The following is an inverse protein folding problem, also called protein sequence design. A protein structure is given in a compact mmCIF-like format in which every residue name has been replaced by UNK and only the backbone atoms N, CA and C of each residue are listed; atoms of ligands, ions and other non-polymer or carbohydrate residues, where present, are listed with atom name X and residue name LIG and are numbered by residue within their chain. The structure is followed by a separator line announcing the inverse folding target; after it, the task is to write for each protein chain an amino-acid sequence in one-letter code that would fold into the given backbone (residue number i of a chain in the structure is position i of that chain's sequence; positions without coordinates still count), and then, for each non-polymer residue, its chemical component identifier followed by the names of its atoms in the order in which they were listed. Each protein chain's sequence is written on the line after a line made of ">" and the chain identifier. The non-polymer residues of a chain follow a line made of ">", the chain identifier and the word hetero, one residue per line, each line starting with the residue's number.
data_IF_957137697071
#
_entry.id   IF_957137697071
#
_cell.length_a   1.000
_cell.length_b   1.000
_cell.length_c   1.000
_cell.angle_alpha   90.00
_cell.angle_beta   90.00
_cell.angle_gamma   90.00
#
_symmetry.space_group_name_H-M   'P 1'
#
loop_
_entity.id
_entity.type
_entity.pdbx_description
1 polymer ?
#
# COMPACT_ATOMS: atom_id res chain seq x y z
N UNK A 1 22.84 81.94 5.04
CA UNK A 1 21.90 80.98 5.67
C UNK A 1 21.01 80.79 4.45
N UNK A 2 21.28 79.16 3.73
CA UNK A 2 20.03 79.17 3.14
C UNK A 2 19.31 78.07 4.21
N UNK A 3 17.84 78.80 4.55
CA UNK A 3 16.73 78.02 5.09
C UNK A 3 16.37 76.88 4.36
N UNK A 4 16.50 75.72 4.61
CA UNK A 4 16.41 74.61 4.18
C UNK A 4 14.67 74.40 5.03
N UNK A 5 13.58 74.45 3.95
CA UNK A 5 12.52 74.30 4.07
C UNK A 5 12.03 72.72 4.30
N UNK A 6 11.15 72.29 5.55
CA UNK A 6 11.14 70.98 6.06
C UNK A 6 10.41 70.20 4.43
N UNK A 7 10.82 69.50 4.28
CA UNK A 7 10.11 68.25 2.76
C UNK A 7 8.63 67.79 3.86
N UNK A 8 7.32 68.44 2.98
CA UNK A 8 6.33 68.44 3.79
C UNK A 8 6.26 66.43 3.34
N UNK A 9 6.15 65.81 4.46
CA UNK A 9 5.31 64.35 4.34
C UNK A 9 4.30 63.96 3.46
N UNK A 10 4.37 63.49 2.17
CA UNK A 10 3.49 63.26 1.30
C UNK A 10 2.63 62.51 2.23
N UNK A 11 1.31 62.46 2.17
CA UNK A 11 0.35 61.70 3.06
C UNK A 11 0.15 60.71 1.54
N UNK A 12 0.28 59.59 1.61
CA UNK A 12 -0.46 58.51 0.85
C UNK A 12 -1.91 58.38 0.76
N UNK A 13 -2.39 58.10 -0.32
CA UNK A 13 -3.68 57.65 -0.04
C UNK A 13 -3.69 56.16 0.30
N UNK A 14 -4.77 55.65 0.34
CA UNK A 14 -4.92 54.34 1.66
C UNK A 14 -4.64 53.84 -0.04
N UNK A 15 -5.10 53.89 -1.57
CA UNK A 15 -5.01 53.39 -2.42
C UNK A 15 -3.67 53.25 -3.10
N UNK A 16 -3.20 53.99 -2.58
CA UNK A 16 -1.33 54.29 -2.80
C UNK A 16 -0.39 53.20 -2.08
N UNK A 17 -0.68 53.68 -0.39
CA UNK A 17 -0.23 52.98 0.64
C UNK A 17 -0.87 50.95 -0.04
N UNK A 18 -1.89 50.92 -0.11
CA UNK A 18 -1.99 49.25 -0.96
C UNK A 18 -1.60 49.12 -1.95
N UNK A 19 -0.95 49.81 -2.71
CA UNK A 19 -0.33 49.71 -4.02
C UNK A 19 1.11 49.55 -3.74
N UNK A 20 1.68 50.23 -3.02
CA UNK A 20 2.66 49.94 -2.84
C UNK A 20 3.51 48.92 -1.58
N UNK A 21 2.39 48.33 -0.79
CA UNK A 21 2.48 46.93 0.14
C UNK A 21 2.26 46.14 -1.16
N UNK A 22 1.48 45.72 -1.69
CA UNK A 22 1.56 44.87 -3.34
C UNK A 22 2.74 44.82 -3.82
N UNK A 23 3.21 45.68 -4.12
CA UNK A 23 4.55 45.79 -5.16
C UNK A 23 5.66 44.98 -4.34
N UNK A 24 5.78 45.17 -3.04
CA UNK A 24 7.47 44.44 -2.32
C UNK A 24 6.81 43.27 -1.56
N UNK A 25 5.29 43.14 -1.42
CA UNK A 25 4.60 41.78 -1.08
C UNK A 25 4.16 40.65 -1.83
N UNK A 26 3.77 41.09 -3.68
CA UNK A 26 3.15 40.29 -3.82
C UNK A 26 4.02 38.97 -4.77
N UNK A 27 5.37 38.56 -3.98
CA UNK A 27 6.51 37.57 -4.16
C UNK A 27 5.75 36.45 -2.99
N UNK A 28 5.76 37.43 -1.71
CA UNK A 28 5.93 36.03 -0.41
C UNK A 28 4.12 36.17 -0.21
N UNK A 29 3.45 36.78 -1.17
CA UNK A 29 1.91 36.53 -1.24
C UNK A 29 1.73 35.26 -1.85
N UNK A 30 2.32 35.44 -3.63
CA UNK A 30 1.99 34.34 -4.07
C UNK A 30 3.15 32.87 -3.70
N UNK A 31 3.96 33.08 -3.02
CA UNK A 31 4.83 31.91 -1.92
C UNK A 31 3.56 31.13 -0.79
N UNK A 32 2.87 32.47 0.06
CA UNK A 32 1.99 31.73 0.99
C UNK A 32 0.43 31.00 0.03
N UNK A 33 0.25 31.50 -1.08
CA UNK A 33 -1.06 31.06 -1.79
C UNK A 33 -0.48 29.63 -2.12
N UNK A 34 0.71 29.41 -2.96
CA UNK A 34 1.14 28.12 -3.39
C UNK A 34 1.40 27.40 -2.10
N UNK A 35 1.48 27.81 -0.95
CA UNK A 35 1.71 27.25 0.18
C UNK A 35 0.36 26.52 0.69
N UNK A 36 -0.58 27.13 0.93
CA UNK A 36 -2.00 26.98 1.26
C UNK A 36 -2.42 25.81 0.25
N UNK A 37 -2.56 26.09 -1.09
CA UNK A 37 -2.69 25.30 -2.09
C UNK A 37 -2.07 23.79 -2.23
N UNK A 38 -0.62 23.45 -1.74
CA UNK A 38 0.05 22.67 -2.07
C UNK A 38 -0.96 21.81 -0.09
N UNK A 39 -1.04 22.42 0.61
CA UNK A 39 -1.58 22.00 2.25
C UNK A 39 -2.81 21.13 1.84
N UNK A 40 -3.70 22.12 1.25
CA UNK A 40 -4.83 21.72 0.90
C UNK A 40 -5.05 20.54 -0.08
N UNK A 41 -4.09 20.64 -0.85
CA UNK A 41 -3.81 19.56 -1.95
C UNK A 41 -3.77 17.74 -1.00
N UNK A 42 -2.57 18.40 -0.25
CA UNK A 42 -1.97 17.38 0.97
C UNK A 42 -2.85 17.02 1.43
N UNK A 43 -4.14 17.81 2.18
CA UNK A 43 -5.05 17.13 3.27
C UNK A 43 -5.85 16.46 2.22
N UNK A 44 -6.70 16.85 0.97
CA UNK A 44 -7.61 16.28 0.29
C UNK A 44 -7.20 15.20 0.17
N UNK A 45 -5.64 14.59 -0.71
CA UNK A 45 -5.12 12.96 -0.89
C UNK A 45 -4.95 12.18 0.00
N UNK A 46 -4.71 12.96 1.34
CA UNK A 46 -4.64 12.18 2.83
C UNK A 46 -6.56 11.55 2.82
N UNK A 47 -7.00 12.56 2.88
CA UNK A 47 -8.61 12.25 3.37
C UNK A 47 -9.83 11.18 2.04
N UNK A 48 -9.09 11.76 0.81
CA UNK A 48 -9.83 10.43 -0.26
C UNK A 48 -8.88 9.68 -0.54
N UNK A 49 -7.73 9.18 0.30
CA UNK A 49 -7.03 7.87 0.08
C UNK A 49 -8.24 6.67 1.10
N UNK A 50 -8.52 5.69 -0.28
CA UNK A 50 -9.57 4.60 0.13
C UNK A 50 -7.97 4.00 0.36
N UNK A 51 -8.70 3.22 1.99
CA UNK A 51 -7.79 2.35 2.59
C UNK A 51 -8.36 1.11 2.42
N UNK A 52 -8.07 -0.23 1.73
CA UNK A 52 -8.40 -1.28 1.89
C UNK A 52 -8.93 -1.60 3.57
N UNK A 53 -10.16 -2.06 4.06
CA UNK A 53 -10.61 -2.91 4.65
C UNK A 53 -9.55 -4.15 5.29
N UNK A 54 -9.11 -5.10 4.30
CA UNK A 54 -9.14 -6.39 4.39
C UNK A 54 -7.97 -6.79 2.86
N UNK A 55 -6.91 -6.99 3.35
CA UNK A 55 -5.52 -7.20 2.30
C UNK A 55 -6.16 -9.11 1.82
N UNK A 56 -6.12 -9.34 0.75
CA UNK A 56 -5.91 -10.73 0.25
C UNK A 56 -4.81 -11.03 -0.69
N UNK A 57 -4.12 -11.61 -0.35
CA UNK A 57 -2.83 -12.38 -1.17
C UNK A 57 -3.32 -13.21 -2.30
N UNK A 58 -2.94 -13.03 -3.43
CA UNK A 58 -2.70 -14.15 -4.89
C UNK A 58 -1.31 -14.25 -4.84
N UNK A 59 -0.80 -15.79 -5.00
CA UNK A 59 0.56 -16.19 -5.10
C UNK A 59 0.25 -17.56 -6.18
N UNK A 60 0.57 -16.96 -7.16
CA UNK A 60 0.91 -17.80 -8.90
C UNK A 60 2.25 -16.83 -9.54
N UNK A 61 2.30 -17.92 -10.80
CA UNK A 61 3.55 -18.11 -11.79
C UNK A 61 3.15 -16.61 -12.83
N UNK A 62 1.89 -16.09 -12.67
CA UNK A 62 1.34 -15.28 -13.67
C UNK A 62 0.26 -13.98 -13.04
N UNK A 63 -0.04 -12.92 -13.27
CA UNK A 63 -0.65 -11.64 -12.46
C UNK A 63 -2.07 -12.42 -13.44
N UNK A 64 -3.02 -12.37 -12.61
CA UNK A 64 -4.96 -12.40 -12.70
C UNK A 64 -4.87 -10.91 -14.22
N UNK A 65 -6.02 -11.55 -14.93
CA UNK A 65 -6.64 -10.43 -15.43
C UNK A 65 -7.34 -9.31 -14.51
N UNK A 66 -7.04 -7.82 -15.20
CA UNK A 66 -8.23 -6.70 -14.15
C UNK A 66 -9.46 -7.60 -14.03
N UNK A 67 -10.09 -7.53 -14.77
CA UNK A 67 -11.38 -7.76 -14.84
C UNK A 67 -11.46 -9.34 -13.74
N UNK A 68 -10.93 -10.33 -13.79
CA UNK A 68 -10.56 -11.30 -12.92
C UNK A 68 -10.44 -10.92 -11.27
N UNK A 69 -9.94 -9.82 -11.05
CA UNK A 69 -9.35 -9.04 -9.81
C UNK A 69 -10.53 -8.62 -9.47
N UNK A 70 -10.67 -7.67 -10.19
CA UNK A 70 -12.43 -6.71 -10.13
C UNK A 70 -13.15 -7.47 -9.49
N UNK A 71 -13.51 -8.40 -10.11
CA UNK A 71 -14.76 -9.35 -9.81
C UNK A 71 -14.22 -10.23 -8.30
N UNK A 72 -13.52 -10.39 -8.18
CA UNK A 72 -12.79 -11.28 -6.71
C UNK A 72 -13.01 -10.13 -5.73
N UNK A 73 -12.41 -8.95 -6.22
CA UNK A 73 -12.79 -8.06 -5.03
C UNK A 73 -13.96 -7.24 -4.67
N UNK A 74 -14.50 -7.24 -5.12
CA UNK A 74 -16.36 -7.35 -5.28
C UNK A 74 -16.72 -8.42 -4.95
N UNK A 75 -16.42 -9.60 -4.94
CA UNK A 75 -17.28 -10.74 -4.48
C UNK A 75 -17.26 -10.50 -3.12
N UNK A 76 -15.45 -10.33 -2.89
CA UNK A 76 -15.06 -10.85 -0.98
C UNK A 76 -15.57 -9.82 -0.29
N UNK A 77 -15.69 -8.20 -1.34
CA UNK A 77 -16.32 -6.98 -0.17
C UNK A 77 -17.89 -7.12 0.06
N UNK A 78 -18.69 -8.11 -0.84
CA UNK A 78 -20.01 -8.33 -0.24
C UNK A 78 -20.03 -9.40 1.07
N UNK A 79 -18.90 -10.07 1.16
CA UNK A 79 -18.83 -10.88 2.62
C UNK A 79 -18.35 -10.33 3.42
N UNK A 80 -17.64 -9.34 3.63
CA UNK A 80 -16.90 -8.79 4.58
C UNK A 80 -17.70 -7.74 4.89
N UNK A 81 -17.00 -6.92 6.03
CA UNK A 81 -17.48 -5.74 6.92
C UNK A 81 -16.45 -4.63 6.54
N UNK A 82 -17.14 -3.18 7.09
CA UNK A 82 -16.43 -2.29 7.22
C UNK A 82 -15.64 -2.40 8.16
N UNK A 83 -14.49 -2.28 8.33
CA UNK A 83 -13.38 -2.51 9.43
C UNK A 83 -13.03 -1.10 10.02
N UNK A 84 -12.47 -0.41 8.77
CA UNK A 84 -12.05 0.68 9.08
C UNK A 84 -12.74 2.30 9.37
N UNK A 85 -14.36 1.71 9.26
CA UNK A 85 -15.67 3.12 9.79
C UNK A 85 -15.88 4.13 8.79
N UNK A 86 -15.42 3.75 7.62
CA UNK A 86 -15.05 4.91 6.58
C UNK A 86 -16.37 5.03 5.57
N UNK A 87 -17.45 3.85 5.80
CA UNK A 87 -18.71 3.70 5.17
C UNK A 87 -18.28 2.86 4.18
N UNK A 88 -18.04 2.28 3.83
CA UNK A 88 -17.22 1.85 2.24
C UNK A 88 -16.48 0.37 2.77
N UNK A 89 -16.68 -0.51 2.03
CA UNK A 89 -16.13 -1.73 2.34
C UNK A 89 -14.87 -1.99 0.92
N UNK A 90 -13.97 -2.35 1.14
CA UNK A 90 -12.96 -2.74 0.34
C UNK A 90 -12.03 -3.42 0.55
N UNK A 91 -12.21 -4.46 -0.85
CA UNK A 91 -11.08 -5.81 -0.03
C UNK A 91 -10.40 -5.28 -1.22
N UNK A 92 -8.89 -5.32 -1.04
CA UNK A 92 -7.42 -5.43 -2.16
C UNK A 92 -6.91 -6.58 -2.23
N UNK A 93 -7.16 -7.19 -3.45
CA UNK A 93 -6.71 -7.95 -4.23
C UNK A 93 -4.71 -7.75 -4.34
N UNK A 94 -4.00 -8.50 -3.56
CA UNK A 94 -2.22 -8.26 -3.61
C UNK A 94 -1.69 -9.02 -4.39
N UNK A 95 -1.11 -9.33 -5.45
CA UNK A 95 -0.48 -9.99 -6.45
C UNK A 95 0.80 -10.41 -6.42
N UNK A 96 0.63 -11.65 -5.94
CA UNK A 96 2.53 -12.23 -5.93
C UNK A 96 2.98 -13.28 -6.75
N UNK A 97 4.02 -12.38 -8.04
CA UNK A 97 4.09 -13.92 -8.70
C UNK A 97 5.44 -14.32 -8.49
N UNK A 98 4.96 -15.51 -8.27
CA UNK A 98 6.05 -16.18 -7.63
C UNK A 98 6.28 -17.41 -8.68
N UNK A 99 7.58 -17.89 -9.14
CA UNK A 99 7.98 -19.12 -9.95
C UNK A 99 8.40 -19.92 -8.91
N UNK A 100 7.77 -21.09 -8.63
CA UNK A 100 8.40 -22.18 -7.59
C UNK A 100 8.87 -23.44 -8.82
N UNK A 101 8.61 -23.47 -10.14
CA UNK A 101 8.92 -24.24 -11.35
C UNK A 101 10.71 -23.43 -11.66
N UNK A 102 11.87 -24.56 -11.21
CA UNK A 102 12.61 -24.29 -11.54
C UNK A 102 13.28 -24.55 -12.33
N UNK A 103 12.28 -25.06 -13.60
CA UNK A 103 12.74 -25.62 -15.11
C UNK A 103 12.11 -24.61 -15.93
N UNK A 104 11.22 -23.68 -15.23
CA UNK A 104 10.86 -22.61 -16.54
C UNK A 104 11.55 -21.58 -16.75
N UNK A 105 12.63 -21.83 -17.91
CA UNK A 105 13.35 -20.54 -18.73
C UNK A 105 13.10 -19.46 -19.13
N UNK A 106 11.72 -19.19 -18.27
CA UNK A 106 10.61 -17.91 -18.54
C UNK A 106 10.72 -16.85 -17.96
N UNK A 107 11.40 -17.67 -16.30
CA UNK A 107 10.93 -16.24 -15.58
C UNK A 107 12.05 -15.63 -15.45
N UNK A 108 11.66 -14.51 -15.44
CA UNK A 108 12.68 -12.98 -15.42
C UNK A 108 13.52 -13.06 -13.74
N UNK A 109 14.28 -13.23 -13.36
CA UNK A 109 14.77 -13.71 -11.82
C UNK A 109 14.37 -12.12 -11.45
N UNK A 110 14.54 -11.21 -12.08
CA UNK A 110 14.39 -10.09 -11.56
C UNK A 110 12.79 -10.22 -10.74
N UNK A 111 11.52 -10.10 -11.62
CA UNK A 111 10.78 -10.45 -11.51
C UNK A 111 10.30 -11.23 -10.44
N UNK A 112 10.60 -12.43 -10.34
CA UNK A 112 10.74 -13.29 -9.11
C UNK A 112 11.39 -13.10 -7.44
N UNK A 113 12.71 -12.15 -7.91
CA UNK A 113 12.86 -11.65 -6.41
C UNK A 113 12.38 -10.53 -6.20
N UNK A 114 11.91 -9.35 -6.59
CA UNK A 114 10.96 -8.29 -6.86
C UNK A 114 9.34 -9.10 -6.02
N UNK A 115 9.27 -10.46 -6.28
CA UNK A 115 7.83 -11.10 -5.32
C UNK A 115 8.38 -11.48 -4.54
N UNK A 116 9.43 -12.30 -4.10
CA UNK A 116 9.77 -12.70 -2.67
C UNK A 116 10.03 -11.35 -2.07
N UNK A 117 10.82 -10.37 -2.11
CA UNK A 117 11.13 -9.12 -1.51
C UNK A 117 9.60 -8.70 -0.88
N UNK A 118 8.73 -8.67 -2.16
CA UNK A 118 7.49 -7.84 -1.51
C UNK A 118 6.50 -8.85 -0.52
N UNK A 119 6.62 -10.28 -1.12
CA UNK A 119 6.10 -11.40 0.22
C UNK A 119 6.58 -10.66 1.24
N UNK A 120 7.83 -11.32 1.49
CA UNK A 120 8.41 -11.01 2.64
C UNK A 120 8.21 -9.80 3.21
N UNK A 121 8.13 -8.24 2.85
CA UNK A 121 8.28 -7.48 3.42
C UNK A 121 6.09 -7.23 3.87
N UNK A 122 5.76 -7.78 3.36
CA UNK A 122 4.07 -7.52 3.25
C UNK A 122 3.95 -8.92 4.87
N UNK A 123 4.59 -9.47 4.60
CA UNK A 123 4.31 -10.62 5.63
C UNK A 123 4.92 -10.01 6.62
N UNK A 124 5.87 -9.69 6.76
CA UNK A 124 6.22 -8.26 8.03
C UNK A 124 5.54 -7.19 8.62
N UNK A 125 4.71 -7.32 7.90
CA UNK A 125 3.53 -5.58 7.90
C UNK A 125 2.59 -6.08 9.06
N UNK A 126 2.17 -4.95 9.61
CA UNK A 126 0.96 -5.78 10.35
C UNK A 126 -0.43 -5.30 9.59
N UNK A 127 0.13 -4.24 8.17
CA UNK A 127 -0.88 -3.90 7.28
C UNK A 127 -0.73 -5.28 6.12
N UNK A 128 -0.17 -6.21 6.09
CA UNK A 128 -0.05 -7.29 5.12
C UNK A 128 -1.02 -8.37 4.99
N UNK A 129 -1.59 -8.56 3.66
CA UNK A 129 -2.21 -9.94 3.39
C UNK A 129 -2.58 -10.63 4.92
N UNK A 130 -3.75 -11.12 5.78
CA UNK A 130 -3.68 -12.50 6.28
C UNK A 130 -4.17 -13.69 5.76
N UNK A 131 -5.05 -13.29 4.55
CA UNK A 131 -5.40 -14.46 3.15
C UNK A 131 -4.97 -14.53 2.55
N UNK A 132 -4.55 -16.06 1.81
CA UNK A 132 -3.79 -16.22 0.59
C UNK A 132 -4.68 -17.29 -0.20
N UNK A 133 -5.24 -16.83 -1.37
CA UNK A 133 -5.47 -17.70 -2.92
C UNK A 133 -4.24 -17.83 -3.55
N UNK A 134 -3.84 -19.70 -3.52
CA UNK A 134 -3.07 -19.93 -4.07
C UNK A 134 -3.10 -20.26 -5.84
N UNK A 135 -2.34 -20.24 -6.85
CA UNK A 135 -2.87 -21.14 -8.17
C UNK A 135 -3.71 -22.24 -7.96
N UNK A 136 -2.81 -23.06 -7.53
CA UNK A 136 -2.57 -24.91 -7.23
C UNK A 136 -2.72 -24.84 -5.46
N UNK A 137 -2.62 -26.47 -6.08
CA UNK A 137 -2.07 -27.10 -4.84
C UNK A 137 -0.49 -27.02 -4.64
N UNK A 138 -0.09 -27.00 -5.86
CA UNK A 138 1.93 -27.22 -5.44
C UNK A 138 1.99 -25.96 -5.14
N UNK A 139 1.09 -24.57 -5.51
CA UNK A 139 1.99 -23.38 -5.08
C UNK A 139 1.85 -23.40 -3.62
N UNK A 140 0.23 -23.90 -3.04
CA UNK A 140 -0.05 -24.11 -1.87
C UNK A 140 1.13 -24.69 -0.65
N UNK A 141 1.29 -25.68 -1.14
CA UNK A 141 2.40 -26.75 -0.59
C UNK A 141 3.58 -25.97 -0.71
N UNK A 142 4.45 -25.62 -1.46
CA UNK A 142 5.39 -25.07 -1.40
C UNK A 142 5.71 -23.33 -0.86
N UNK A 143 5.01 -22.78 -0.90
CA UNK A 143 4.50 -21.46 0.04
C UNK A 143 4.46 -21.78 1.61
N UNK A 144 3.16 -23.02 2.38
CA UNK A 144 3.82 -23.54 2.94
C UNK A 144 5.04 -24.20 4.07
N UNK A 145 5.88 -25.25 2.84
CA UNK A 145 6.70 -24.97 3.31
C UNK A 145 8.17 -24.46 3.93
N UNK A 146 8.02 -23.32 2.44
CA UNK A 146 9.10 -22.02 2.43
C UNK A 146 8.95 -20.75 3.09
N UNK A 147 7.69 -20.27 3.21
CA UNK A 147 7.67 -19.02 4.15
C UNK A 147 7.79 -19.32 5.53
N UNK A 148 7.05 -20.75 5.85
CA UNK A 148 6.49 -20.47 7.77
C UNK A 148 5.55 -19.48 8.00
N UNK A 149 5.03 -18.69 7.11
CA UNK A 149 4.00 -18.27 7.58
C UNK A 149 2.14 -18.10 7.83
N UNK A 150 2.28 -19.62 7.59
CA UNK A 150 1.13 -20.57 7.62
C UNK A 150 0.82 -20.92 9.17
N UNK A 151 -0.23 -20.81 9.61
CA UNK A 151 -0.56 -21.66 10.72
C UNK A 151 -1.82 -22.70 10.39
N UNK A 152 -1.80 -23.97 11.11
CA UNK A 152 -2.91 -24.91 10.81
C UNK A 152 -4.02 -24.27 10.80
N UNK A 153 -5.14 -24.61 10.27
CA UNK A 153 -6.57 -24.39 10.21
C UNK A 153 -7.35 -24.02 11.90
N UNK A 154 -6.83 -24.83 12.42
CA UNK A 154 -7.32 -25.10 13.97
C UNK A 154 -6.75 -23.47 15.01
N UNK A 155 -5.70 -23.43 14.08
CA UNK A 155 -4.65 -21.99 14.87
C UNK A 155 -3.77 -22.74 15.49
N UNK A 156 -3.49 -23.63 15.26
CA UNK A 156 -1.99 -23.72 16.18
C UNK A 156 -0.51 -23.43 15.38
N UNK A 157 0.36 -23.70 15.75
CA UNK A 157 1.63 -23.61 14.65
C UNK A 157 2.60 -24.75 14.69
N UNK A 158 3.12 -24.47 13.74
CA UNK A 158 4.09 -26.19 13.41
C UNK A 158 4.68 -26.28 14.59
N UNK A 159 5.25 -27.92 15.26
CA UNK A 159 6.18 -27.75 16.01
C UNK A 159 7.68 -27.50 15.44
N UNK A 160 8.32 -26.64 15.53
CA UNK A 160 9.45 -25.78 15.58
C UNK A 160 10.83 -27.28 15.72
N UNK A 161 10.45 -27.93 16.68
CA UNK A 161 11.54 -28.76 17.05
C UNK A 161 11.06 -30.25 16.48
N UNK A 162 10.67 -30.25 15.37
CA UNK A 162 9.98 -31.31 14.57
C UNK A 162 10.85 -30.58 12.97
N UNK A 163 11.91 -31.39 12.71
CA UNK A 163 12.62 -31.17 11.44
C UNK A 163 13.00 -31.73 10.91
N UNK A 164 13.10 -31.78 9.16
CA UNK A 164 13.92 -33.16 8.38
C UNK A 164 15.50 -32.98 8.61
N UNK A 165 16.20 -33.79 7.71
CA UNK A 165 17.65 -34.19 7.67
C UNK A 165 18.26 -32.69 7.33
N UNK A 166 17.42 -31.52 6.68
CA UNK A 166 17.94 -30.57 6.38
C UNK A 166 17.52 -29.68 7.57
N UNK A 167 17.53 -29.63 8.58
CA UNK A 167 16.88 -28.65 9.85
C UNK A 167 15.55 -28.07 9.35
N UNK A 168 14.93 -28.27 8.36
CA UNK A 168 13.66 -27.58 7.90
C UNK A 168 12.73 -28.10 8.67
N UNK A 169 11.81 -27.01 9.26
CA UNK A 169 10.24 -27.46 10.08
C UNK A 169 9.36 -28.17 9.25
N UNK A 170 8.95 -29.61 9.45
CA UNK A 170 8.31 -30.65 9.39
C UNK A 170 6.59 -29.91 9.34
N UNK A 171 6.02 -29.78 8.12
CA UNK A 171 5.07 -29.16 8.36
C UNK A 171 3.50 -29.97 7.22
N UNK A 172 2.47 -29.96 8.08
CA UNK A 172 1.63 -30.95 7.28
C UNK A 172 0.48 -29.79 6.67
N UNK A 173 0.86 -29.27 5.38
CA UNK A 173 0.47 -28.08 4.72
C UNK A 173 -1.22 -28.43 4.60
N UNK A 174 -1.48 -29.86 4.36
CA UNK A 174 -2.67 -30.20 4.17
C UNK A 174 -4.15 -30.02 5.16
N UNK A 175 -3.26 -29.62 6.83
CA UNK A 175 -4.13 -28.63 7.62
C UNK A 175 -3.94 -27.09 7.80
N UNK A 176 -3.07 -26.74 6.69
CA UNK A 176 -3.43 -25.32 6.43
C UNK A 176 -3.47 -24.67 5.48
N UNK A 177 -4.71 -24.88 4.50
CA UNK A 177 -5.39 -24.93 3.73
C UNK A 177 -6.61 -25.37 3.36
N UNK A 178 -7.53 -24.47 2.87
CA UNK A 178 -8.82 -24.80 2.40
C UNK A 178 -8.83 -25.22 0.56
N UNK A 179 -9.37 -26.03 0.63
CA UNK A 179 -9.75 -26.46 -1.26
C UNK A 179 -11.04 -25.78 -1.46
N UNK A 180 -10.62 -25.44 -2.34
CA UNK A 180 -12.11 -24.77 -3.37
C UNK A 180 -12.21 -25.73 -3.93
N UNK A 181 -13.42 -26.45 -4.12
CA UNK A 181 -14.43 -26.93 -4.04
C UNK A 181 -15.41 -26.47 -5.29
#
# INVERSE_FOLDING_TARGET
>A
EQYKMPESKKEYTKQEKAANWWHYHKLYVGIAVIAVVLVVWMVHDVVTQVRPDYRVGYVGSSNLPTDTVTALENTLAAYSDDRNGDGKVVVELVQYNLDFDSESENTDAYTQMAGVTRLSADLSSEDGPYIFIMQDTDYAQQFAETTGALQYLDGTMPDTENVDENDNVIVDWTKMVYRWT
#
